data_IF_212729943689
#
_entry.id   IF_212729943689
#
_cell.length_a   1.000
_cell.length_b   1.000
_cell.length_c   1.000
_cell.angle_alpha   90.00
_cell.angle_beta   90.00
_cell.angle_gamma   90.00
#
_symmetry.space_group_name_H-M   'P 1'
#
loop_
_entity.id
_entity.type
_entity.pdbx_description
1 polymer ?
#
# COMPACT_ATOMS: atom_id res chain seq x y z
N UNK A 1 -5.96 -5.56 -7.52
CA UNK A 1 -5.99 -4.31 -8.46
C UNK A 1 -4.18 -4.12 -9.35
N UNK A 2 -3.66 -4.03 -8.67
CA UNK A 2 -2.35 -3.86 -9.11
C UNK A 2 -1.55 -4.90 -10.45
N UNK A 3 -1.76 -5.75 -10.51
CA UNK A 3 -1.41 -6.60 -11.40
C UNK A 3 -2.48 -6.64 -12.71
N UNK A 4 -3.69 -6.92 -11.88
CA UNK A 4 -4.90 -6.19 -13.71
C UNK A 4 -4.91 -5.16 -14.48
N UNK A 5 -4.40 -4.40 -13.59
CA UNK A 5 -4.44 -2.84 -13.74
C UNK A 5 -2.89 -2.39 -14.83
N UNK A 6 -2.02 -2.99 -14.49
CA UNK A 6 -0.86 -3.84 -15.17
C UNK A 6 -0.75 -4.40 -16.32
N UNK A 7 -1.49 -5.34 -16.43
CA UNK A 7 -1.61 -6.44 -17.35
C UNK A 7 -2.95 -5.64 -18.42
N UNK A 8 -3.54 -4.56 -18.26
CA UNK A 8 -4.10 -4.16 -18.78
C UNK A 8 -3.65 -2.92 -19.82
N UNK A 9 -2.61 -2.47 -18.91
CA UNK A 9 -1.64 -1.23 -19.52
C UNK A 9 -0.86 -2.28 -20.62
N UNK A 10 -0.22 -3.27 -20.33
CA UNK A 10 0.41 -3.83 -21.17
C UNK A 10 0.06 -4.64 -22.46
N UNK A 11 -1.23 -5.09 -22.34
CA UNK A 11 -2.21 -5.29 -22.77
C UNK A 11 -2.70 -4.28 -24.22
N UNK A 12 -2.93 -3.08 -23.57
CA UNK A 12 -3.54 -1.92 -24.50
C UNK A 12 -2.54 -1.41 -25.27
N UNK A 13 -1.14 -1.24 -24.52
CA UNK A 13 0.16 -0.95 -25.20
C UNK A 13 0.77 -2.35 -26.64
N UNK A 14 0.63 -3.15 -26.45
CA UNK A 14 0.22 -3.99 -27.39
C UNK A 14 -0.59 -4.30 -28.64
N UNK A 15 -1.66 -3.74 -28.35
CA UNK A 15 -2.97 -3.40 -29.35
C UNK A 15 -2.54 -2.03 -30.23
N UNK A 16 -1.79 -1.43 -29.34
CA UNK A 16 -1.46 -0.56 -29.98
C UNK A 16 0.07 -0.47 -31.14
N UNK A 17 0.49 -1.49 -30.82
CA UNK A 17 1.66 -2.03 -31.63
C UNK A 17 1.15 -2.54 -32.99
N UNK A 18 0.24 -3.70 -32.55
CA UNK A 18 -0.91 -3.99 -33.63
C UNK A 18 -1.40 -2.82 -34.38
N UNK A 19 -1.67 -1.93 -34.13
CA UNK A 19 -2.33 -1.55 -35.09
C UNK A 19 -0.93 -0.28 -36.13
N UNK A 20 -0.01 -0.53 -35.41
CA UNK A 20 1.43 0.38 -36.41
C UNK A 20 1.64 1.23 -35.38
N UNK A 21 1.18 1.44 -34.05
CA UNK A 21 1.94 2.41 -33.30
C UNK A 21 2.94 1.99 -32.57
N UNK A 22 3.88 2.62 -33.52
CA UNK A 22 5.62 1.63 -32.80
C UNK A 22 6.19 2.62 -31.63
N UNK A 23 6.12 4.33 -31.67
CA UNK A 23 6.53 4.97 -30.86
C UNK A 23 6.49 5.00 -29.32
N UNK A 24 7.01 5.12 -28.61
CA UNK A 24 6.57 4.80 -27.07
C UNK A 24 5.99 5.94 -26.79
N UNK A 25 5.54 6.92 -27.11
CA UNK A 25 4.84 8.51 -27.25
C UNK A 25 3.67 8.17 -28.00
N UNK A 26 3.55 7.58 -28.89
CA UNK A 26 2.22 7.15 -29.51
C UNK A 26 1.34 6.33 -28.60
N UNK A 27 2.22 4.77 -28.48
CA UNK A 27 1.94 4.37 -27.78
C UNK A 27 0.95 4.90 -26.15
N UNK A 28 1.51 5.69 -25.71
CA UNK A 28 1.72 6.29 -23.89
C UNK A 28 0.23 7.01 -24.89
N UNK A 29 -0.34 8.01 -25.47
CA UNK A 29 -1.06 8.46 -25.96
C UNK A 29 -2.44 7.50 -26.04
N UNK A 30 -2.08 6.69 -27.04
CA UNK A 30 -3.39 5.36 -27.09
C UNK A 30 -3.63 4.81 -25.80
N UNK A 31 -2.92 4.65 -24.62
CA UNK A 31 -3.22 3.58 -23.46
C UNK A 31 -4.16 4.51 -22.78
N UNK A 32 -4.24 6.14 -22.51
CA UNK A 32 -5.11 6.54 -21.42
C UNK A 32 -6.75 6.61 -21.95
N UNK A 33 -6.56 6.59 -23.34
CA UNK A 33 -8.23 6.72 -23.50
C UNK A 33 -8.60 5.96 -23.64
N UNK A 34 -8.13 4.71 -24.20
CA UNK A 34 -8.42 3.09 -24.33
C UNK A 34 -8.67 2.47 -22.68
N UNK A 35 -8.00 2.91 -21.53
CA UNK A 35 -8.11 2.23 -20.00
C UNK A 35 -9.32 2.97 -19.91
N UNK A 36 -9.57 4.67 -20.02
CA UNK A 36 -11.19 5.00 -19.26
C UNK A 36 -12.10 4.41 -19.97
N UNK A 37 -12.02 3.92 -21.42
CA UNK A 37 -13.04 3.45 -22.33
C UNK A 37 -13.55 2.22 -21.67
N UNK A 38 -12.45 1.44 -21.23
CA UNK A 38 -12.23 -0.04 -20.37
C UNK A 38 -13.11 -0.12 -18.85
N UNK A 39 -13.12 1.28 -18.28
CA UNK A 39 -13.05 1.15 -17.14
C UNK A 39 -14.33 2.36 -16.68
N UNK A 40 -15.22 2.57 -17.73
CA UNK A 40 -16.34 3.21 -18.25
C UNK A 40 -17.48 2.94 -17.11
N UNK A 41 -17.68 1.08 -17.15
CA UNK A 41 -18.45 1.16 -15.91
C UNK A 41 -18.55 1.66 -14.78
N UNK A 42 -19.88 1.51 -13.87
CA UNK A 42 -19.93 2.08 -12.36
C UNK A 42 -19.12 1.36 -11.27
N UNK A 43 -19.11 -0.36 -12.02
CA UNK A 43 -18.07 -0.90 -10.79
C UNK A 43 -16.93 -0.53 -11.22
N UNK A 44 -16.21 -0.38 -11.93
CA UNK A 44 -14.99 0.44 -11.89
C UNK A 44 -13.98 1.77 -11.29
N UNK A 45 -15.56 2.19 -10.85
CA UNK A 45 -15.72 4.16 -10.71
C UNK A 45 -13.99 4.31 -9.98
N UNK A 46 -13.49 3.84 -8.75
CA UNK A 46 -12.43 3.68 -8.31
C UNK A 46 -10.68 3.34 -9.00
N UNK A 47 -11.25 3.11 -10.09
CA UNK A 47 -10.16 2.95 -11.11
C UNK A 47 -10.31 3.92 -11.77
N UNK A 48 -11.18 4.16 -12.48
CA UNK A 48 -11.09 5.80 -12.95
C UNK A 48 -11.04 6.95 -12.18
N UNK A 49 -11.43 6.93 -10.87
CA UNK A 49 -10.79 8.17 -9.74
C UNK A 49 -9.16 8.03 -9.85
N UNK A 50 -8.68 6.61 -9.56
CA UNK A 50 -7.80 6.45 -9.76
C UNK A 50 -6.70 7.54 -10.88
N UNK A 51 -7.05 6.95 -12.59
CA UNK A 51 -6.68 7.27 -13.74
C UNK A 51 -6.92 8.88 -13.66
N UNK A 52 -7.72 9.89 -13.21
CA UNK A 52 -8.40 10.87 -12.98
C UNK A 52 -7.09 11.30 -12.44
N UNK A 53 -6.47 10.91 -11.15
CA UNK A 53 -5.96 11.59 -10.55
C UNK A 53 -4.08 11.44 -10.66
N UNK A 54 -3.88 10.64 -11.64
CA UNK A 54 -2.51 10.22 -12.26
C UNK A 54 -2.16 11.60 -13.49
N UNK A 55 -3.35 11.32 -14.23
CA UNK A 55 -3.76 12.37 -15.53
C UNK A 55 -3.66 14.04 -14.29
N UNK A 56 -4.26 14.45 -13.46
CA UNK A 56 -4.02 15.55 -12.74
C UNK A 56 -2.37 16.13 -12.37
N UNK A 57 -1.89 14.81 -11.85
CA UNK A 57 -0.74 14.91 -11.52
C UNK A 57 0.47 15.14 -12.48
N UNK A 58 -0.23 14.57 -13.53
CA UNK A 58 0.83 14.41 -15.26
C UNK A 58 1.05 16.01 -15.42
N UNK A 59 -0.25 16.74 -15.45
CA UNK A 59 -0.57 18.01 -16.13
C UNK A 59 0.85 18.73 -15.38
N UNK A 60 0.41 19.06 -13.61
CA UNK A 60 0.94 19.64 -12.35
C UNK A 60 2.56 19.49 -12.33
N UNK A 61 2.79 18.18 -12.77
CA UNK A 61 4.18 18.10 -12.83
C UNK A 61 4.88 17.82 -13.92
N UNK A 62 4.25 18.04 -15.27
CA UNK A 62 4.51 18.51 -16.31
C UNK A 62 5.24 17.12 -16.87
N UNK A 63 4.60 15.77 -16.16
CA UNK A 63 5.27 14.78 -17.01
C UNK A 63 4.28 13.48 -17.35
N UNK A 64 4.56 12.33 -17.52
CA UNK A 64 3.30 11.08 -18.43
C UNK A 64 2.90 10.58 -16.78
N UNK A 65 1.69 9.96 -17.02
CA UNK A 65 0.88 9.50 -16.09
C UNK A 65 1.48 8.19 -16.25
N UNK A 66 1.82 7.77 -17.11
CA UNK A 66 2.79 6.31 -17.05
C UNK A 66 3.71 6.15 -15.99
N UNK A 67 4.46 7.14 -16.11
CA UNK A 67 5.84 7.44 -15.23
C UNK A 67 5.50 8.17 -14.07
N UNK A 68 4.36 8.61 -13.85
CA UNK A 68 3.52 8.67 -12.37
C UNK A 68 2.81 7.59 -11.87
N UNK A 69 2.69 6.52 -12.76
CA UNK A 69 2.11 5.36 -12.35
C UNK A 69 3.14 4.39 -12.10
N UNK A 70 4.04 4.48 -12.49
CA UNK A 70 5.61 3.84 -11.96
C UNK A 70 6.15 3.86 -10.89
N UNK A 71 5.87 5.65 -10.15
CA UNK A 71 6.47 5.80 -9.54
C UNK A 71 5.53 6.20 -8.14
N UNK A 72 3.85 5.86 -8.47
CA UNK A 72 3.02 5.85 -7.02
C UNK A 72 3.00 4.40 -6.79
N UNK A 73 3.18 3.60 -7.59
CA UNK A 73 2.90 1.91 -7.11
C UNK A 73 1.34 2.01 -7.48
N UNK A 74 0.68 1.28 -7.69
CA UNK A 74 -0.82 1.30 -6.82
C UNK A 74 -0.64 1.71 -5.49
N UNK A 75 -1.23 2.70 -4.77
CA UNK A 75 -1.98 2.84 -3.76
C UNK A 75 -2.18 1.56 -3.18
N UNK A 76 -0.98 0.87 -2.46
CA UNK A 76 -1.57 0.05 -1.48
C UNK A 76 -2.36 1.53 -0.45
N UNK A 77 -3.48 1.09 0.11
CA UNK A 77 -3.80 2.19 0.97
C UNK A 77 -2.44 2.06 1.83
N UNK A 78 -2.19 3.48 2.32
CA UNK A 78 -1.01 3.51 2.87
C UNK A 78 -1.78 4.06 4.17
N UNK A 79 -2.31 3.41 5.04
CA UNK A 79 -2.82 3.94 5.92
C UNK A 79 -2.15 5.03 6.73
N UNK A 80 -3.32 6.43 6.73
CA UNK A 80 -2.08 7.63 7.33
C UNK A 80 -2.67 7.08 8.92
N UNK A 81 -1.51 8.27 9.18
CA UNK A 81 -1.12 8.81 11.17
C UNK A 81 -3.23 9.60 11.27
N UNK A 82 -3.87 9.78 10.20
CA UNK A 82 -5.04 10.25 10.89
C UNK A 82 -6.23 9.27 11.02
N UNK A 83 -5.90 8.77 10.10
CA UNK A 83 -6.84 7.28 9.78
C UNK A 83 -6.45 6.19 11.40
N UNK A 84 -4.93 6.07 11.32
CA UNK A 84 -4.67 5.44 12.99
C UNK A 84 -5.23 6.13 13.69
N UNK A 85 -5.19 7.72 14.11
CA UNK A 85 -5.49 7.91 15.08
C UNK A 85 -7.27 7.97 15.35
N UNK A 86 -7.82 8.11 14.26
CA UNK A 86 -9.57 7.54 14.06
C UNK A 86 -9.73 6.39 14.75
N UNK A 87 -9.19 5.31 14.50
CA UNK A 87 -9.27 3.80 14.01
C UNK A 87 -8.86 4.00 15.68
N UNK A 88 -7.65 4.41 16.46
CA UNK A 88 -7.54 4.37 18.00
C UNK A 88 -8.82 5.02 18.99
N UNK A 89 -9.59 5.92 18.14
CA UNK A 89 -10.69 6.45 18.97
C UNK A 89 -11.86 6.13 19.03
N UNK A 90 -12.18 5.19 18.38
CA UNK A 90 -13.26 4.43 18.25
C UNK A 90 -13.79 3.36 18.88
N UNK A 91 -14.99 3.22 19.24
CA UNK A 91 -15.11 1.99 20.04
C UNK A 91 -14.67 0.49 19.94
N UNK A 92 -14.88 0.47 18.57
CA UNK A 92 -15.00 -0.92 18.22
C UNK A 92 -13.71 -1.27 16.70
N UNK A 93 -12.97 -1.52 16.93
CA UNK A 93 -11.24 -1.14 16.04
C UNK A 93 -10.69 -2.18 15.38
N UNK A 94 -11.27 -3.00 14.20
CA UNK A 94 -10.30 -3.80 13.54
C UNK A 94 -9.52 -3.37 12.62
N UNK A 95 -8.11 -3.88 12.69
CA UNK A 95 -7.13 -3.74 11.37
C UNK A 95 -7.16 -4.87 10.45
N UNK A 96 -6.97 -4.78 9.18
CA UNK A 96 -6.05 -5.60 8.34
C UNK A 96 -4.77 -5.36 7.52
N UNK A 97 -4.52 -5.95 8.43
CA UNK A 97 -2.92 -6.19 8.44
C UNK A 97 -2.24 -7.37 7.66
N UNK A 98 -0.85 -7.55 7.38
CA UNK A 98 -0.03 -8.24 6.62
C UNK A 98 -0.19 -9.35 8.12
N UNK A 99 -0.26 -10.34 7.25
CA UNK A 99 0.31 -11.35 8.66
C UNK A 99 2.04 -11.95 9.10
N UNK A 100 2.28 -11.45 8.14
CA UNK A 100 3.87 -12.08 8.13
C UNK A 100 4.82 -11.10 9.19
N UNK A 101 3.47 -9.90 9.88
CA UNK A 101 4.61 -9.16 10.62
C UNK A 101 4.23 -9.57 12.06
N UNK A 102 3.18 -10.44 11.87
CA UNK A 102 2.63 -10.91 13.27
C UNK A 102 3.45 -12.28 13.40
N UNK A 103 3.44 -13.07 12.30
CA UNK A 103 4.21 -14.44 12.43
C UNK A 103 5.49 -14.18 12.65
N UNK A 104 7.17 -13.13 12.06
CA UNK A 104 7.95 -12.05 12.79
C UNK A 104 7.99 -12.39 14.35
N UNK A 105 6.59 -11.90 15.01
CA UNK A 105 6.45 -11.27 16.18
C UNK A 105 6.46 -11.58 17.00
N UNK A 106 5.91 -13.42 16.71
CA UNK A 106 5.85 -14.27 17.29
C UNK A 106 6.66 -15.28 17.34
N UNK A 107 7.45 -15.29 16.19
CA UNK A 107 8.50 -16.85 15.69
C UNK A 107 9.95 -15.71 16.34
N UNK A 108 10.80 -14.89 15.90
CA UNK A 108 11.35 -13.98 16.34
C UNK A 108 11.04 -12.50 16.54
N UNK A 109 10.78 -12.86 18.08
CA UNK A 109 10.51 -11.40 18.82
C UNK A 109 11.49 -10.54 18.72
N UNK A 110 12.84 -10.97 18.89
CA UNK A 110 13.82 -9.74 19.16
C UNK A 110 14.30 -8.98 17.67
N UNK A 111 13.58 -9.63 16.95
CA UNK A 111 13.79 -8.70 15.32
C UNK A 111 12.68 -7.74 15.67
N UNK A 112 11.74 -7.83 15.91
CA UNK A 112 10.70 -6.71 16.49
C UNK A 112 11.19 -5.73 16.80
N UNK A 113 11.78 -6.03 18.28
CA UNK A 113 12.47 -5.18 19.15
C UNK A 113 13.54 -4.13 18.79
N UNK A 114 14.51 -5.18 17.95
CA UNK A 114 15.54 -4.44 17.08
C UNK A 114 14.89 -2.87 16.40
N UNK A 115 13.70 -3.36 15.25
CA UNK A 115 12.98 -2.87 14.62
C UNK A 115 12.27 -1.42 15.40
N UNK A 116 11.94 -1.82 16.60
CA UNK A 116 11.11 -0.70 17.65
C UNK A 116 12.14 0.33 17.88
N UNK A 117 13.31 -0.35 18.78
CA UNK A 117 14.44 0.46 19.40
C UNK A 117 14.84 1.60 17.86
N UNK A 118 14.94 1.23 17.28
CA UNK A 118 15.45 1.88 15.73
C UNK A 118 14.55 2.71 14.97
N UNK A 119 13.17 2.50 15.07
CA UNK A 119 12.06 3.10 14.79
C UNK A 119 11.58 2.81 13.21
N UNK A 120 11.85 2.02 12.90
CA UNK A 120 12.24 0.80 11.68
C UNK A 120 11.03 0.36 11.38
N UNK A 121 10.53 0.65 9.65
CA UNK A 121 9.27 -0.38 9.18
C UNK A 121 9.77 -2.11 9.26
N UNK A 122 8.80 -2.87 9.16
CA UNK A 122 8.65 -4.23 9.17
C UNK A 122 9.61 -4.67 7.52
N UNK A 123 8.59 -4.09 6.48
CA UNK A 123 9.23 -4.56 5.21
C UNK A 123 10.61 -3.53 4.42
N UNK A 124 11.13 -4.10 3.86
CA UNK A 124 12.52 -3.25 3.87
C UNK A 124 13.25 -3.26 3.99
N UNK A 125 13.71 -3.73 5.87
CA UNK A 125 14.68 -3.92 6.65
C UNK A 125 15.15 -5.29 6.62
N UNK A 126 16.30 -5.50 6.93
CA UNK A 126 17.19 -6.78 6.75
C UNK A 126 16.31 -8.25 7.68
N UNK A 127 16.03 -9.30 6.61
CA UNK A 127 15.88 -10.16 6.77
C UNK A 127 14.56 -10.68 7.34
N UNK A 128 13.86 -9.94 6.93
CA UNK A 128 12.48 -10.38 7.00
C UNK A 128 11.76 -10.96 6.16
N UNK A 129 10.91 -12.17 6.14
CA UNK A 129 10.06 -12.97 4.80
C UNK A 129 9.55 -11.54 4.06
N UNK A 130 9.19 -11.90 2.83
CA UNK A 130 8.18 -10.84 1.83
C UNK A 130 7.06 -10.74 2.18
N UNK A 131 6.47 -9.69 1.84
CA UNK A 131 5.20 -9.47 2.08
C UNK A 131 4.47 -10.54 1.41
N UNK A 132 3.41 -10.28 2.41
CA UNK A 132 2.53 -11.83 1.83
C UNK A 132 1.30 -11.09 0.69
N UNK A 133 1.45 -11.73 -0.11
CA UNK A 133 -0.10 -11.13 -1.30
C UNK A 133 -0.86 -10.91 -0.95
N UNK A 134 -0.87 -9.39 -0.29
CA UNK A 134 -1.51 -8.17 0.11
C UNK A 134 -1.95 -8.34 1.76
N UNK A 135 -2.91 -7.77 2.37
CA UNK A 135 -3.24 -7.75 3.83
C UNK A 135 -4.34 -9.00 3.80
N UNK A 136 -4.04 -9.61 4.90
CA UNK A 136 -4.69 -11.68 4.64
C UNK A 136 -5.21 -11.45 5.75
N UNK A 137 -5.26 -10.63 7.24
CA UNK A 137 -5.09 -10.65 8.36
C UNK A 137 -5.95 -9.52 9.18
N UNK A 138 -6.87 -10.04 9.81
CA UNK A 138 -7.71 -9.33 10.48
C UNK A 138 -7.69 -9.19 11.89
N UNK A 139 -7.00 -8.22 12.46
CA UNK A 139 -6.97 -7.76 14.22
C UNK A 139 -7.76 -6.99 14.63
N UNK A 140 -7.34 -7.15 16.08
CA UNK A 140 -8.32 -6.40 17.14
C UNK A 140 -7.34 -4.93 17.33
N UNK A 141 -6.99 -3.86 17.48
CA UNK A 141 -6.19 -2.69 17.86
C UNK A 141 -7.03 -2.61 19.30
N UNK A 142 -6.21 -3.03 20.30
CA UNK A 142 -7.07 -3.26 21.71
C UNK A 142 -6.11 -1.76 22.42
N UNK A 143 -5.24 -1.43 22.23
CA UNK A 143 -4.54 -0.27 22.99
C UNK A 143 -4.10 0.66 22.21
N UNK A 144 -3.82 2.12 22.15
CA UNK A 144 -3.14 2.92 21.66
C UNK A 144 -2.14 3.74 22.64
N UNK A 145 -0.98 3.72 22.56
CA UNK A 145 -0.31 5.09 23.50
C UNK A 145 0.61 5.61 22.45
N UNK A 146 0.13 6.61 22.01
CA UNK A 146 0.90 7.75 20.90
C UNK A 146 1.95 8.50 21.32
N UNK A 147 2.07 8.51 22.38
CA UNK A 147 3.43 9.73 23.23
C UNK A 147 4.16 8.03 23.54
N UNK A 148 4.75 7.02 23.52
CA UNK A 148 5.11 5.94 24.04
C UNK A 148 5.37 4.94 22.50
N UNK A 149 4.68 5.21 21.19
CA UNK A 149 4.75 4.70 19.92
C UNK A 149 4.43 3.46 19.98
N UNK A 150 3.26 3.19 21.21
CA UNK A 150 3.21 1.60 20.91
C UNK A 150 1.45 1.68 20.54
N UNK A 151 1.41 0.39 20.15
CA UNK A 151 0.29 0.15 19.40
C UNK A 151 -0.17 -1.62 19.94
N UNK A 152 -0.95 -1.92 20.84
CA UNK A 152 -1.32 -3.07 21.21
C UNK A 152 -2.47 -3.47 20.51
N UNK A 153 -2.00 -4.85 19.76
CA UNK A 153 -2.79 -5.60 18.56
C UNK A 153 -2.84 -7.04 19.55
N UNK A 154 -4.13 -7.33 19.21
CA UNK A 154 -4.86 -8.93 19.41
C UNK A 154 -5.17 -9.26 18.54
N UNK A 155 -4.42 -10.75 18.42
CA UNK A 155 -4.61 -11.48 17.61
C UNK A 155 -3.95 -13.08 17.75
N UNK A 156 -5.46 -13.81 16.90
CA UNK A 156 -4.58 -15.44 17.60
C UNK A 156 -4.52 -15.80 19.03
N UNK A 157 -5.66 -15.11 19.91
CA UNK A 157 -5.37 -15.18 21.01
C UNK A 157 -4.24 -15.26 22.08
N UNK A 158 -3.96 -14.12 21.40
CA UNK A 158 -2.62 -13.08 22.12
C UNK A 158 -2.44 -11.90 21.46
N UNK A 159 -1.66 -10.79 22.49
CA UNK A 159 -1.45 -9.44 21.85
C UNK A 159 0.05 -9.82 21.88
N UNK A 160 0.12 -8.46 20.89
CA UNK A 160 1.81 -8.16 20.38
C UNK A 160 1.18 -6.45 20.40
N UNK A 161 2.60 -5.88 20.94
CA UNK A 161 2.36 -4.48 20.79
C UNK A 161 3.75 -3.97 19.70
N UNK A 162 3.33 -3.52 18.31
CA UNK A 162 3.74 -2.97 17.76
C UNK A 162 3.99 -1.42 17.50
N UNK A 163 5.03 -0.61 16.76
CA UNK A 163 4.96 1.07 16.35
C UNK A 163 4.21 1.57 15.42
N UNK A 164 4.05 2.57 15.35
CA UNK A 164 3.46 3.40 13.76
C UNK A 164 4.12 3.15 12.75
N UNK A 165 5.88 2.68 12.98
CA UNK A 165 7.25 3.09 11.67
C UNK A 165 6.56 1.22 11.49
N UNK A 166 6.25 0.31 12.45
CA UNK A 166 5.95 -1.26 11.69
C UNK A 166 4.14 -1.20 10.90
N UNK A 167 3.60 -0.59 11.65
CA UNK A 167 2.31 -0.33 11.10
C UNK A 167 2.33 0.11 9.85
N UNK A 168 2.22 1.17 9.29
CA UNK A 168 2.67 2.38 8.58
C UNK A 168 3.05 2.28 7.53
N UNK A 169 4.94 2.17 7.82
CA UNK A 169 5.61 2.56 6.91
C UNK A 169 6.16 3.94 7.41
N UNK A 170 7.28 3.93 5.99
CA UNK A 170 7.30 5.21 6.07
C UNK A 170 6.92 6.15 5.03
N UNK A 171 6.81 7.23 4.78
CA UNK A 171 6.02 8.03 3.53
C UNK A 171 7.01 7.85 2.42
N UNK A 172 6.05 7.46 1.45
CA UNK A 172 6.53 7.35 0.48
C UNK A 172 7.56 8.05 -0.52
N UNK A 173 7.31 9.66 0.32
CA UNK A 173 7.68 10.87 -0.82
C UNK A 173 9.53 11.26 -0.16
N UNK A 174 10.03 10.41 0.82
CA UNK A 174 11.26 10.46 1.42
C UNK A 174 12.32 9.74 -0.13
N UNK A 175 12.89 11.04 -0.59
CA UNK A 175 14.00 10.99 -1.49
C UNK A 175 15.24 11.06 -1.00
N UNK A 176 15.22 9.49 -1.64
CA UNK A 176 16.85 8.76 -1.13
C UNK A 176 17.94 7.92 -1.29
N UNK A 177 17.32 6.76 -2.27
CA UNK A 177 17.80 5.81 -2.56
C UNK A 177 17.41 5.15 -3.82
N UNK A 178 17.44 6.12 -5.30
CA UNK A 178 17.57 5.44 -6.57
C UNK A 178 18.69 5.22 -6.83
N UNK A 179 19.37 4.18 -6.87
CA UNK A 179 21.03 3.41 -6.64
C UNK A 179 20.95 2.27 -7.40
N UNK A 180 20.90 2.26 -8.93
CA UNK A 180 21.05 1.03 -9.73
C UNK A 180 19.42 0.30 -10.33
N UNK A 181 19.22 0.36 -11.54
CA UNK A 181 17.65 0.03 -12.50
C UNK A 181 17.91 -1.49 -12.21
N UNK A 182 18.64 -2.08 -11.77
CA UNK A 182 19.08 -3.42 -12.15
C UNK A 182 19.07 -4.70 -11.03
N UNK A 183 19.09 -3.96 -9.57
CA UNK A 183 18.60 -4.74 -8.46
C UNK A 183 16.62 -4.83 -8.35
N UNK A 184 16.07 -5.94 -8.12
CA UNK A 184 15.27 -5.96 -7.40
C UNK A 184 14.79 -5.51 -6.10
N UNK A 185 14.64 -4.51 -5.93
CA UNK A 185 14.51 -4.16 -4.23
C UNK A 185 12.91 -4.17 -4.33
N UNK A 186 12.23 -5.68 -3.29
CA UNK A 186 11.15 -5.77 -3.15
C UNK A 186 10.45 -4.84 -1.91
N UNK A 187 9.84 -4.25 -2.80
CA UNK A 187 8.72 -3.68 -2.12
C UNK A 187 8.84 -2.46 -0.74
N UNK A 188 9.39 -1.61 -1.24
CA UNK A 188 9.58 -0.25 -0.33
C UNK A 188 9.05 -0.26 0.47
N UNK A 189 9.22 -0.01 1.96
CA UNK A 189 8.99 0.51 3.38
C UNK A 189 7.38 0.57 3.61
N UNK A 190 6.90 -0.11 3.00
CA UNK A 190 5.06 -0.05 3.10
C UNK A 190 4.61 -0.55 4.80
N UNK A 191 3.84 -0.06 5.14
CA UNK A 191 3.65 -0.82 6.89
C UNK A 191 2.80 -2.00 6.22
N UNK A 192 2.66 -2.57 7.64
CA UNK A 192 1.73 -3.90 7.67
C UNK A 192 0.54 -3.12 7.51
N UNK A 193 -0.38 -2.12 7.69
CA UNK A 193 -2.03 -2.09 7.58
C UNK A 193 -1.93 -1.49 6.41
N UNK A 194 -3.18 -2.34 6.16
CA UNK A 194 -3.82 -1.93 4.74
C UNK A 194 -5.60 -0.94 4.93
N UNK A 195 -5.81 -1.51 5.85
CA UNK A 195 -7.51 -1.41 6.17
C UNK A 195 -7.62 -1.05 7.75
N UNK A 196 -8.68 -0.28 8.15
CA UNK A 196 -9.45 -0.61 9.15
C UNK A 196 -11.17 -0.62 8.71
N UNK A 197 -11.91 -0.83 10.17
CA UNK A 197 -13.39 -1.14 10.35
C UNK A 197 -13.31 -0.01 11.45
N UNK A 198 -13.50 0.87 11.36
CA UNK A 198 -13.85 2.16 12.52
C UNK A 198 -15.56 1.75 12.87
N UNK A 199 -15.95 1.50 14.14
CA UNK A 199 -17.41 1.86 14.46
C UNK A 199 -17.60 2.13 16.18
N UNK A 200 -18.55 2.72 16.03
CA UNK A 200 -18.91 3.72 17.00
C UNK A 200 -19.69 2.15 17.92
N UNK A 201 -20.35 1.51 17.37
CA UNK A 201 -21.47 -0.25 17.95
C UNK A 201 -21.45 -1.53 17.10
N UNK A 202 -21.02 -2.23 17.34
CA UNK A 202 -21.38 -3.61 16.93
C UNK A 202 -22.67 -3.80 17.75
N UNK A 203 -24.18 -4.48 17.21
CA UNK A 203 -24.81 -5.56 17.54
C UNK A 203 -24.59 -6.89 16.89
N UNK A 204 -24.98 -7.67 17.78
CA UNK A 204 -24.73 -8.57 17.22
C UNK A 204 -26.50 -9.16 18.14
N UNK A 205 -27.00 -9.80 16.75
CA UNK A 205 -28.42 -9.77 16.79
C UNK A 205 -28.14 -11.81 17.24
#
# INVERSE_FOLDING_TARGET
>A
MNEVFQWDIMSIRSEAYEKGIVSEEGQEAYVLPALKAKYADEQYAKILEYIHLLENLADTYQTNWLRLNDLAGPPYPSFTMHELNETCNAHINMLIIDATVLQVAFSNPEIIYQLKLQHLPAFGNYGLPDKSYGCNHAVFLSECDHEANEYTIWTWGTSVKLTREILLGYPTTQRGYHTAPDTYVPAWNTGALCAAVIADKVNVD
#
